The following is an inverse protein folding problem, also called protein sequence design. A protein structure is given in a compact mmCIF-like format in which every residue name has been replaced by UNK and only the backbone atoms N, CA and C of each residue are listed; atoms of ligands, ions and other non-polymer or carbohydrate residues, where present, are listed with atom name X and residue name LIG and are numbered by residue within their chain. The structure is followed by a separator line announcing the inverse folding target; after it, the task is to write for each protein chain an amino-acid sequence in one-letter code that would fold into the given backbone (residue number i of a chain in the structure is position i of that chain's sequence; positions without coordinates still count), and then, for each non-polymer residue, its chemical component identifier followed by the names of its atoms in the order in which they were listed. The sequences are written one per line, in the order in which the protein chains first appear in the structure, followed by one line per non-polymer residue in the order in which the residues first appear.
data_IF_458107318320
#
_entry.id   IF_458107318320
#
_cell.length_a   1.000
_cell.length_b   1.000
_cell.length_c   1.000
_cell.angle_alpha   90.00
_cell.angle_beta   90.00
_cell.angle_gamma   90.00
#
_symmetry.space_group_name_H-M   'P 1'
#
loop_
_entity.id
_entity.type
_entity.pdbx_description
1 polymer ?
#
# COMPACT_ATOMS: atom_id res chain seq x y z
N UNK A 1 46.40 -39.48 -36.12
CA UNK A 1 44.99 -39.12 -35.02
C UNK A 1 45.47 -37.86 -34.44
N UNK A 2 44.34 -36.86 -35.93
CA UNK A 2 44.21 -35.30 -35.63
C UNK A 2 44.44 -34.34 -35.07
N UNK A 3 45.54 -33.75 -35.38
CA UNK A 3 46.13 -32.51 -35.77
C UNK A 3 45.20 -31.75 -34.92
N UNK A 4 45.53 -30.63 -34.25
CA UNK A 4 45.45 -28.71 -34.23
C UNK A 4 45.47 -28.31 -32.75
N UNK A 5 46.53 -27.73 -32.52
CA UNK A 5 46.98 -26.18 -32.03
C UNK A 5 45.96 -25.41 -33.06
N UNK A 6 46.22 -23.86 -32.31
CA UNK A 6 46.40 -23.12 -31.28
C UNK A 6 46.04 -22.57 -30.37
N UNK A 7 47.15 -22.10 -29.23
CA UNK A 7 46.63 -21.10 -28.26
C UNK A 7 47.08 -19.56 -29.15
N UNK A 8 46.50 -18.66 -28.64
CA UNK A 8 46.38 -17.03 -28.00
C UNK A 8 46.55 -16.13 -29.58
N UNK A 9 45.75 -14.97 -29.42
CA UNK A 9 46.10 -13.51 -29.67
C UNK A 9 45.06 -13.60 -31.12
N UNK A 10 43.94 -12.51 -31.21
CA UNK A 10 43.36 -12.09 -32.14
C UNK A 10 42.38 -10.96 -31.37
N UNK A 11 42.83 -9.98 -30.65
CA UNK A 11 43.04 -8.51 -31.11
C UNK A 11 41.50 -8.25 -31.87
N UNK A 12 40.42 -7.52 -30.97
CA UNK A 12 39.38 -7.04 -31.32
C UNK A 12 38.63 -5.93 -30.59
N UNK A 13 39.15 -4.41 -30.98
CA UNK A 13 38.76 -3.68 -30.37
C UNK A 13 37.28 -2.92 -30.57
N UNK A 14 36.37 -3.18 -29.53
CA UNK A 14 34.96 -2.55 -29.88
C UNK A 14 35.12 -1.27 -29.15
N UNK A 15 34.93 -0.36 -29.96
CA UNK A 15 35.19 0.98 -30.38
C UNK A 15 33.48 1.34 -31.01
N UNK A 16 32.74 2.20 -30.11
CA UNK A 16 31.53 3.44 -30.53
C UNK A 16 31.15 4.03 -29.17
N UNK A 17 30.83 4.87 -29.15
CA UNK A 17 30.38 6.34 -29.21
C UNK A 17 29.72 6.71 -27.99
N UNK A 18 30.27 7.74 -27.30
CA UNK A 18 29.09 8.38 -26.40
C UNK A 18 28.05 9.36 -27.18
N UNK A 19 26.99 9.43 -26.86
CA UNK A 19 26.33 10.24 -27.63
C UNK A 19 25.51 11.46 -26.36
N UNK A 20 26.43 12.65 -25.66
CA UNK A 20 26.27 13.66 -25.23
C UNK A 20 25.13 14.49 -25.99
N UNK A 21 23.45 14.26 -25.07
CA UNK A 21 22.88 15.36 -25.18
C UNK A 21 22.70 16.80 -24.42
N UNK A 22 23.63 17.64 -24.81
CA UNK A 22 23.73 19.07 -23.72
C UNK A 22 22.60 20.12 -24.35
N UNK A 23 21.46 19.91 -23.56
CA UNK A 23 20.80 21.04 -24.34
C UNK A 23 20.94 22.76 -23.33
N UNK A 24 21.82 23.28 -23.80
CA UNK A 24 21.62 24.95 -24.11
C UNK A 24 20.91 25.54 -24.69
N UNK A 25 19.67 26.05 -23.73
CA UNK A 25 19.23 27.15 -24.16
C UNK A 25 19.88 28.43 -23.48
N UNK A 26 20.93 29.66 -24.10
CA UNK A 26 20.92 30.46 -23.83
C UNK A 26 20.19 31.83 -24.53
N UNK A 27 19.55 32.07 -23.42
CA UNK A 27 18.73 33.78 -23.99
C UNK A 27 19.07 34.79 -22.75
N UNK A 28 19.75 35.88 -23.29
CA UNK A 28 20.44 37.18 -22.33
C UNK A 28 19.59 37.89 -21.90
N UNK A 29 20.20 38.75 -21.51
CA UNK A 29 19.91 39.51 -20.46
C UNK A 29 19.11 41.24 -20.42
N UNK A 30 18.04 41.03 -19.32
CA UNK A 30 17.95 42.62 -19.08
C UNK A 30 17.59 43.00 -16.92
N UNK A 31 18.29 43.65 -17.10
CA UNK A 31 18.54 44.84 -16.13
C UNK A 31 17.38 44.64 -14.85
N UNK A 32 17.47 44.84 -14.21
CA UNK A 32 17.24 45.53 -12.84
C UNK A 32 16.15 45.57 -12.71
N UNK A 33 15.26 44.88 -11.35
CA UNK A 33 13.97 45.84 -10.61
C UNK A 33 14.03 45.25 -9.23
N UNK A 34 14.65 45.96 -8.89
CA UNK A 34 14.75 46.29 -6.93
C UNK A 34 14.73 45.11 -5.70
N UNK A 35 15.68 45.21 -5.51
CA UNK A 35 15.96 45.00 -3.50
C UNK A 35 14.91 45.59 -2.86
N UNK A 36 13.56 44.10 -2.78
CA UNK A 36 12.65 44.71 -1.70
C UNK A 36 12.04 43.57 -1.05
N UNK A 37 12.55 43.56 0.66
CA UNK A 37 12.03 42.69 1.74
C UNK A 37 12.31 41.47 1.78
N UNK A 38 13.15 41.38 3.25
CA UNK A 38 13.25 40.02 3.83
C UNK A 38 12.00 40.12 4.21
N UNK A 39 11.00 38.85 3.42
CA UNK A 39 9.41 39.02 4.37
C UNK A 39 10.30 37.15 4.72
N UNK A 40 10.12 37.29 6.42
CA UNK A 40 9.69 36.28 7.37
C UNK A 40 8.72 35.69 7.03
N UNK A 41 8.55 34.84 6.26
CA UNK A 41 6.77 33.98 5.97
C UNK A 41 7.19 32.99 6.72
N UNK A 42 6.07 32.57 7.67
CA UNK A 42 5.77 32.09 8.80
C UNK A 42 6.36 30.07 9.17
N UNK A 43 7.36 30.16 9.67
CA UNK A 43 7.65 28.19 10.03
C UNK A 43 6.26 28.05 10.58
N UNK A 44 5.46 27.28 9.75
CA UNK A 44 4.24 26.65 9.80
C UNK A 44 5.01 25.78 10.38
N UNK A 45 4.86 25.31 11.76
CA UNK A 45 5.47 24.13 12.85
C UNK A 45 3.79 23.52 12.30
N UNK A 46 4.33 22.53 11.07
CA UNK A 46 3.98 20.98 10.94
C UNK A 46 3.65 20.16 12.16
N UNK A 47 3.12 20.43 12.80
CA UNK A 47 2.64 19.00 13.93
C UNK A 47 2.68 18.12 13.52
N UNK A 48 3.37 17.34 13.10
CA UNK A 48 3.34 16.04 12.52
C UNK A 48 2.41 15.03 13.29
N UNK A 49 1.10 15.41 13.53
CA UNK A 49 0.02 14.53 13.93
C UNK A 49 0.68 12.92 13.57
N UNK A 50 1.50 12.27 14.36
CA UNK A 50 2.30 10.79 14.27
C UNK A 50 0.82 9.95 14.15
N UNK A 51 0.13 9.67 12.44
CA UNK A 51 -0.85 9.02 12.95
C UNK A 51 -0.87 7.35 13.00
N UNK A 52 -1.50 6.60 14.32
CA UNK A 52 -1.36 5.97 14.57
C UNK A 52 -1.34 5.23 13.74
N UNK A 53 -0.61 4.21 13.66
CA UNK A 53 -0.15 2.92 13.02
C UNK A 53 -1.71 2.01 13.00
N UNK A 54 -2.28 1.78 11.50
CA UNK A 54 -3.14 1.00 11.52
C UNK A 54 -3.24 -0.19 12.48
N UNK A 55 -4.18 -0.85 12.92
CA UNK A 55 -4.12 -2.11 13.68
C UNK A 55 -4.09 -3.35 12.93
N UNK A 56 -3.67 -3.70 12.56
CA UNK A 56 -3.49 -5.33 11.85
C UNK A 56 -3.71 -5.97 12.80
N UNK A 57 -5.01 -6.87 12.51
CA UNK A 57 -5.03 -8.30 13.48
C UNK A 57 -5.48 -9.63 11.83
N UNK A 58 -4.28 -10.64 12.91
CA UNK A 58 -3.99 -11.86 11.76
C UNK A 58 -5.22 -12.89 11.75
N UNK A 59 -5.91 -13.43 11.24
CA UNK A 59 -6.87 -14.74 11.81
C UNK A 59 -6.34 -15.41 10.95
N UNK A 60 -6.41 -17.14 11.66
CA UNK A 60 -6.32 -18.24 11.15
C UNK A 60 -7.68 -18.86 10.99
N UNK A 61 -8.29 -19.80 9.68
CA UNK A 61 -9.23 -20.26 9.68
C UNK A 61 -8.91 -21.59 9.09
N UNK A 62 -10.21 -22.43 8.92
CA UNK A 62 -9.83 -23.49 8.45
C UNK A 62 -9.45 -23.87 7.24
N UNK A 63 -8.80 -24.94 6.84
CA UNK A 63 -8.22 -25.13 5.99
C UNK A 63 -6.85 -24.46 6.03
N UNK A 64 -5.86 -23.70 6.82
CA UNK A 64 -5.25 -23.32 7.22
C UNK A 64 -5.12 -21.78 6.64
N UNK A 65 -6.04 -21.31 5.53
CA UNK A 65 -6.42 -19.98 5.46
C UNK A 65 -6.09 -18.62 6.30
N UNK A 66 -5.77 -17.52 5.88
CA UNK A 66 -5.43 -16.38 6.58
C UNK A 66 -6.30 -15.18 6.08
N UNK A 67 -6.83 -14.70 6.90
CA UNK A 67 -7.30 -13.22 6.82
C UNK A 67 -6.68 -12.63 7.67
N UNK A 68 -6.37 -10.86 6.95
CA UNK A 68 -5.73 -9.90 7.87
C UNK A 68 -6.92 -9.14 7.59
N UNK A 69 -6.88 -8.65 8.71
CA UNK A 69 -8.03 -7.57 9.31
C UNK A 69 -7.85 -5.84 9.80
N UNK A 70 -7.44 -4.86 8.80
CA UNK A 70 -6.80 -3.47 9.24
C UNK A 70 -8.04 -2.87 9.93
N UNK A 71 -8.07 -2.60 10.91
CA UNK A 71 -8.77 -1.59 11.79
C UNK A 71 -8.72 -0.28 11.75
N UNK A 72 -9.29 0.51 10.68
CA UNK A 72 -9.11 2.26 10.63
C UNK A 72 -9.81 2.65 12.08
N UNK A 73 -8.76 3.35 13.22
CA UNK A 73 -9.08 4.25 14.38
C UNK A 73 -9.85 4.62 14.41
N UNK A 74 -10.82 4.92 15.51
CA UNK A 74 -11.49 5.92 15.55
C UNK A 74 -10.77 6.46 16.20
N UNK A 75 -10.80 8.28 15.58
CA UNK A 75 -10.23 9.32 15.79
C UNK A 75 -10.93 9.97 16.62
N UNK A 76 -10.52 10.62 18.08
CA UNK A 76 -11.36 11.19 18.96
C UNK A 76 -12.39 12.17 18.65
N UNK A 77 -12.81 13.06 17.38
CA UNK A 77 -13.34 13.94 16.69
C UNK A 77 -14.79 12.79 15.98
N UNK A 78 -14.23 11.77 16.13
CA UNK A 78 -15.14 11.24 14.96
C UNK A 78 -16.47 9.93 15.28
N UNK A 79 -17.75 10.44 15.64
CA UNK A 79 -18.61 9.29 15.59
C UNK A 79 -18.91 8.71 14.57
N UNK A 80 -17.65 8.59 13.43
CA UNK A 80 -17.78 7.39 12.62
C UNK A 80 -17.68 5.79 12.33
N UNK A 81 -18.50 5.36 12.29
CA UNK A 81 -18.85 3.80 12.47
C UNK A 81 -17.03 3.15 12.19
N UNK A 82 -16.82 2.27 12.50
CA UNK A 82 -15.90 1.70 12.07
C UNK A 82 -15.82 1.45 10.64
N UNK A 83 -14.35 1.54 10.14
CA UNK A 83 -14.49 0.88 8.63
C UNK A 83 -13.00 0.00 8.96
N UNK A 84 -13.38 -1.10 7.89
CA UNK A 84 -12.06 -2.16 8.34
C UNK A 84 -12.02 -2.53 6.90
N UNK A 85 -10.42 -2.57 6.67
CA UNK A 85 -9.94 -3.40 5.27
C UNK A 85 -9.30 -4.85 5.22
N UNK A 86 -10.14 -5.75 4.62
CA UNK A 86 -9.86 -7.15 4.86
C UNK A 86 -9.32 -7.52 3.74
N UNK A 87 -8.06 -8.62 3.94
CA UNK A 87 -6.98 -9.06 2.79
C UNK A 87 -7.23 -10.38 2.76
N UNK A 88 -7.66 -11.24 2.27
CA UNK A 88 -7.56 -12.35 1.70
C UNK A 88 -6.96 -12.88 0.14
N UNK A 89 -6.07 -13.74 0.25
CA UNK A 89 -5.72 -14.27 -1.17
C UNK A 89 -4.91 -13.26 -1.90
N UNK A 90 -4.50 -12.34 -1.15
CA UNK A 90 -3.64 -11.39 -2.28
C UNK A 90 -4.85 -10.34 -2.49
N UNK A 91 -6.24 -10.58 -2.41
CA UNK A 91 -7.42 -9.73 -2.85
C UNK A 91 -7.48 -8.77 -1.44
N UNK A 92 -7.77 -7.24 -1.56
CA UNK A 92 -8.58 -6.04 -0.78
C UNK A 92 -9.26 -5.67 -0.59
N UNK A 93 -10.14 -5.52 0.08
CA UNK A 93 -11.44 -4.86 0.48
C UNK A 93 -11.45 -3.86 1.63
N UNK A 94 -12.04 -2.47 1.22
CA UNK A 94 -12.41 -1.74 2.48
C UNK A 94 -14.27 -2.01 2.54
N UNK A 95 -14.29 -2.37 3.66
CA UNK A 95 -15.84 -3.02 4.24
C UNK A 95 -16.61 -1.73 5.46
N UNK A 96 -17.63 -1.53 5.40
CA UNK A 96 -18.54 -0.37 6.01
C UNK A 96 -18.98 -1.81 6.99
N UNK A 97 -19.39 -0.79 7.91
CA UNK A 97 -19.93 -1.72 9.28
C UNK A 97 -21.58 -1.95 9.07
N UNK A 98 -21.98 -3.12 9.25
CA UNK A 98 -23.32 -3.43 8.79
C UNK A 98 -24.09 -3.92 9.90
N UNK A 99 -25.74 -3.49 10.17
CA UNK A 99 -26.20 -4.29 11.12
C UNK A 99 -25.86 -5.93 10.94
N UNK A 100 -26.37 -6.17 12.52
CA UNK A 100 -25.97 -7.73 12.42
C UNK A 100 -26.80 -8.30 14.47
N UNK A 101 -27.34 -8.88 14.23
CA UNK A 101 -27.95 -10.09 15.85
C UNK A 101 -26.58 -10.03 16.43
N UNK A 102 -25.79 -10.75 15.53
CA UNK A 102 -24.79 -11.13 16.20
C UNK A 102 -23.10 -10.57 15.74
N UNK A 103 -22.49 -10.17 16.88
CA UNK A 103 -20.99 -9.71 16.74
C UNK A 103 -21.10 -8.40 16.32
N UNK A 104 -20.12 -8.46 14.71
CA UNK A 104 -19.69 -7.13 14.25
C UNK A 104 -19.73 -7.69 12.95
N UNK A 105 -20.04 -7.03 12.10
CA UNK A 105 -20.41 -7.68 10.71
C UNK A 105 -19.75 -6.11 9.95
N UNK A 106 -19.24 -6.44 8.79
CA UNK A 106 -18.84 -5.42 7.84
C UNK A 106 -18.83 -6.11 6.35
N UNK A 107 -19.29 -5.01 5.62
CA UNK A 107 -20.06 -5.20 4.10
C UNK A 107 -19.66 -3.92 2.97
N UNK A 108 -19.50 -4.58 1.84
CA UNK A 108 -19.29 -3.93 0.75
C UNK A 108 -20.22 -4.76 -0.04
N UNK A 109 -20.42 -4.42 -1.81
CA UNK A 109 -20.53 -5.06 -2.98
C UNK A 109 -20.12 -6.45 -3.24
N UNK A 110 -18.70 -6.69 -2.59
CA UNK A 110 -17.93 -7.98 -2.87
C UNK A 110 -18.10 -9.16 -1.55
N UNK A 111 -17.65 -8.74 -0.81
CA UNK A 111 -17.31 -8.89 0.65
C UNK A 111 -18.35 -8.87 1.94
N UNK A 112 -18.35 -9.84 2.78
CA UNK A 112 -18.79 -9.58 3.73
C UNK A 112 -18.07 -10.45 5.16
N UNK A 113 -17.40 -9.22 6.09
CA UNK A 113 -17.09 -9.66 7.18
C UNK A 113 -17.55 -9.96 8.39
N UNK A 114 -17.85 -11.67 9.31
CA UNK A 114 -18.51 -11.38 10.06
C UNK A 114 -18.05 -11.48 11.22
N UNK A 115 -17.59 -10.86 12.36
CA UNK A 115 -17.07 -11.39 13.25
C UNK A 115 -18.31 -11.39 14.75
N UNK A 116 -18.60 -13.07 14.63
CA UNK A 116 -19.40 -13.57 15.58
C UNK A 116 -19.34 -13.26 17.84
N UNK A 117 -20.36 -13.29 18.35
CA UNK A 117 -19.98 -13.17 19.78
C UNK A 117 -19.26 -15.02 20.03
N UNK A 118 -19.21 -15.14 20.02
CA UNK A 118 -18.24 -16.52 19.98
C UNK A 118 -17.06 -16.73 19.89
N UNK A 119 -16.13 -15.08 18.97
CA UNK A 119 -15.21 -15.53 18.85
C UNK A 119 -14.89 -15.77 17.49
N UNK A 120 -15.38 -16.80 17.13
CA UNK A 120 -15.76 -16.78 15.58
C UNK A 120 -15.75 -16.03 14.57
N UNK A 121 -15.16 -16.00 13.75
CA UNK A 121 -15.12 -15.06 11.96
C UNK A 121 -15.59 -16.04 11.02
N UNK A 122 -16.14 -15.08 9.97
CA UNK A 122 -16.01 -15.62 8.73
C UNK A 122 -16.37 -14.79 7.07
N UNK A 123 -15.60 -14.88 6.41
CA UNK A 123 -15.87 -14.24 5.12
C UNK A 123 -16.59 -14.88 3.70
N UNK A 124 -17.50 -14.04 3.89
CA UNK A 124 -18.21 -14.32 2.36
C UNK A 124 -18.30 -13.52 1.41
N UNK A 125 -18.62 -13.96 0.40
CA UNK A 125 -19.02 -13.33 -0.97
C UNK A 125 -20.49 -12.88 -1.40
N UNK A 126 -20.86 -12.02 -1.64
CA UNK A 126 -21.89 -11.07 -2.20
C UNK A 126 -23.07 -12.44 -2.75
N UNK A 127 -23.05 -13.12 -3.06
CA UNK A 127 -23.54 -14.63 -3.36
C UNK A 127 -23.56 -15.75 -2.22
N UNK A 128 -23.00 -15.26 -1.06
CA UNK A 128 -23.57 -16.41 0.03
C UNK A 128 -22.02 -17.41 0.13
N UNK A 129 -21.28 -17.60 -0.91
CA UNK A 129 -19.88 -18.77 -0.98
C UNK A 129 -19.21 -17.85 0.14
N UNK A 130 -18.93 -19.39 0.60
CA UNK A 130 -18.10 -18.82 1.99
C UNK A 130 -16.43 -18.90 1.47
N UNK A 131 -15.36 -18.03 1.65
CA UNK A 131 -14.60 -18.07 1.36
C UNK A 131 -13.59 -18.03 2.25
N UNK A 132 -13.94 -18.05 3.66
CA UNK A 132 -13.20 -18.29 4.67
C UNK A 132 -13.91 -18.56 6.03
N UNK A 133 -13.78 -20.16 7.02
CA UNK A 133 -14.89 -20.56 7.68
C UNK A 133 -14.00 -20.42 9.22
N UNK A 134 -15.14 -20.25 10.12
CA UNK A 134 -14.15 -20.70 11.68
C UNK A 134 -13.18 -19.74 12.12
N UNK A 135 -12.82 -18.41 11.80
CA UNK A 135 -11.52 -17.82 11.98
C UNK A 135 -11.49 -17.42 12.76
N UNK A 136 -10.08 -17.81 13.60
CA UNK A 136 -10.01 -17.56 15.00
C UNK A 136 -8.90 -16.04 14.76
N UNK A 137 -8.70 -15.09 15.98
CA UNK A 137 -8.01 -14.37 15.69
C UNK A 137 -6.12 -14.29 16.56
N UNK A 138 -5.63 -14.03 16.48
CA UNK A 138 -4.12 -14.69 16.59
C UNK A 138 -3.85 -13.82 17.70
#
# INVERSE_FOLDING_TARGET
MNLFCPSYKLIYLTLSSAMLVACSTVVTPVEQIHQVQKEKEPVKKVTKLIAQAPKVSLYRCENDKKVEVERQGRTKKALKKEIVTVSYQGTTHQLSPSVTRDGKKYTNIRWTWHETRSGKAFLYNNTKKTLAANCIKQ
#
